data_IF_660789334569
#
_entry.id   IF_660789334569
#
_cell.length_a   1.000
_cell.length_b   1.000
_cell.length_c   1.000
_cell.angle_alpha   90.00
_cell.angle_beta   90.00
_cell.angle_gamma   90.00
#
_symmetry.space_group_name_H-M   'P 1'
#
loop_
_entity.id
_entity.type
_entity.pdbx_description
1 polymer ?
#
# COMPACT_ATOMS: atom_id res chain seq x y z
N UNK A 1 -12.57 -2.22 1.03
CA UNK A 1 -12.94 -3.29 0.22
C UNK A 1 -13.45 -4.21 1.20
N UNK A 2 -14.23 -4.79 2.21
CA UNK A 2 -14.08 -5.86 3.16
C UNK A 2 -14.03 -7.42 2.53
N UNK A 3 -13.05 -7.95 2.99
CA UNK A 3 -12.94 -9.23 2.51
C UNK A 3 -13.73 -10.07 3.16
N UNK A 4 -14.96 -10.05 3.39
CA UNK A 4 -15.96 -10.98 4.38
C UNK A 4 -17.25 -11.43 3.28
N UNK A 5 -16.38 -11.92 2.17
CA UNK A 5 -17.63 -12.64 0.82
C UNK A 5 -18.34 -13.57 2.10
N UNK A 6 -18.01 -14.86 2.78
CA UNK A 6 -18.25 -15.39 3.44
C UNK A 6 -19.40 -14.77 4.37
N UNK A 7 -19.05 -14.00 5.11
CA UNK A 7 -20.56 -13.42 5.56
C UNK A 7 -22.05 -12.88 4.79
N UNK A 8 -21.61 -12.35 3.69
CA UNK A 8 -22.74 -12.17 2.90
C UNK A 8 -23.03 -13.57 1.97
N UNK A 9 -22.30 -14.56 1.56
CA UNK A 9 -23.28 -15.75 1.60
C UNK A 9 -23.76 -16.42 2.17
N UNK A 10 -23.21 -16.64 3.77
CA UNK A 10 -24.47 -17.31 5.19
C UNK A 10 -25.68 -16.43 4.94
N UNK A 11 -25.63 -14.89 4.83
CA UNK A 11 -26.58 -14.27 5.06
C UNK A 11 -27.83 -14.76 3.81
N UNK A 12 -27.25 -15.19 2.51
CA UNK A 12 -27.57 -15.34 1.39
C UNK A 12 -28.25 -13.75 0.04
N UNK A 13 -26.89 -13.22 0.71
CA UNK A 13 -27.06 -12.00 -0.09
C UNK A 13 -26.22 -11.93 -1.42
N UNK A 14 -25.63 -13.33 -1.62
CA UNK A 14 -24.46 -13.48 -2.69
C UNK A 14 -24.82 -14.54 -3.24
N UNK A 15 -24.71 -14.98 -4.60
CA UNK A 15 -24.78 -15.97 -4.94
C UNK A 15 -23.85 -16.94 -5.36
N UNK A 16 -22.78 -16.52 -5.94
CA UNK A 16 -20.82 -16.64 -5.92
C UNK A 16 -19.99 -15.61 -5.60
N UNK A 17 -18.43 -15.89 -5.47
CA UNK A 17 -18.11 -14.58 -5.73
C UNK A 17 -18.01 -13.31 -6.60
N UNK A 18 -18.10 -13.55 -7.74
CA UNK A 18 -18.78 -13.27 -9.17
C UNK A 18 -19.77 -12.12 -9.11
N UNK A 19 -20.49 -12.37 -8.10
CA UNK A 19 -21.77 -11.33 -7.66
C UNK A 19 -20.75 -10.18 -7.03
N UNK A 20 -20.31 -10.34 -5.71
CA UNK A 20 -19.34 -9.14 -5.01
C UNK A 20 -18.74 -8.25 -5.93
N UNK A 21 -17.88 -9.36 -6.81
CA UNK A 21 -16.97 -7.83 -7.98
C UNK A 21 -17.69 -7.61 -8.68
N UNK A 22 -18.86 -7.90 -9.23
CA UNK A 22 -20.05 -7.09 -10.25
C UNK A 22 -20.30 -6.02 -9.41
N UNK A 23 -21.00 -6.41 -8.46
CA UNK A 23 -21.62 -4.96 -7.37
C UNK A 23 -20.78 -4.09 -7.14
N UNK A 24 -19.30 -4.35 -6.97
CA UNK A 24 -18.51 -3.25 -6.56
C UNK A 24 -18.05 -2.35 -8.48
N UNK A 25 -17.41 -3.50 -9.33
CA UNK A 25 -17.48 -2.76 -10.38
C UNK A 25 -17.94 -2.50 -11.66
N UNK A 26 -19.07 -3.46 -11.44
CA UNK A 26 -20.22 -2.61 -12.92
C UNK A 26 -20.57 -1.43 -12.79
N UNK A 27 -20.82 -0.90 -11.92
CA UNK A 27 -21.24 0.36 -11.41
C UNK A 27 -20.36 1.34 -11.94
N UNK A 28 -18.92 0.95 -11.84
CA UNK A 28 -17.69 2.06 -11.77
C UNK A 28 -17.32 1.88 -13.47
N UNK A 29 -17.30 0.65 -14.05
CA UNK A 29 -17.85 0.75 -15.57
C UNK A 29 -18.62 1.30 -16.41
N UNK A 30 -19.80 1.61 -15.56
CA UNK A 30 -21.10 1.51 -16.31
C UNK A 30 -20.80 3.44 -16.26
N UNK A 31 -20.25 4.07 -15.23
CA UNK A 31 -20.26 5.32 -14.75
C UNK A 31 -18.96 5.97 -15.50
N UNK A 32 -18.13 5.33 -16.13
CA UNK A 32 -16.58 5.77 -16.77
C UNK A 32 -17.30 5.91 -18.44
N UNK A 33 -17.88 4.85 -18.71
CA UNK A 33 -18.67 4.50 -20.28
C UNK A 33 -19.86 5.62 -20.13
N UNK A 34 -20.68 5.86 -19.21
CA UNK A 34 -21.74 7.09 -19.36
C UNK A 34 -21.72 7.53 -17.73
N UNK A 35 -21.14 9.10 -18.40
CA UNK A 35 -20.60 9.47 -16.48
C UNK A 35 -22.57 10.45 -16.63
N UNK A 36 -23.27 10.62 -17.91
CA UNK A 36 -24.12 11.79 -17.59
C UNK A 36 -25.12 10.53 -16.84
N UNK A 37 -25.72 9.33 -17.20
CA UNK A 37 -26.54 8.94 -16.62
C UNK A 37 -26.18 7.97 -15.20
N UNK A 38 -24.76 8.18 -14.56
CA UNK A 38 -24.59 7.98 -13.24
C UNK A 38 -23.71 9.36 -12.49
N UNK A 39 -24.48 10.34 -12.50
CA UNK A 39 -23.93 12.07 -11.98
C UNK A 39 -23.11 11.76 -10.56
N UNK A 40 -24.01 11.38 -10.06
CA UNK A 40 -23.38 11.83 -8.66
C UNK A 40 -22.21 10.49 -8.48
N UNK A 41 -22.29 9.44 -8.66
CA UNK A 41 -21.15 8.88 -8.87
C UNK A 41 -19.90 8.89 -9.93
N UNK A 42 -20.06 9.78 -10.72
CA UNK A 42 -19.10 10.25 -11.25
C UNK A 42 -18.45 11.30 -11.14
N UNK A 43 -19.09 11.95 -10.30
CA UNK A 43 -18.65 13.32 -9.26
C UNK A 43 -17.80 12.58 -8.06
N UNK A 44 -18.23 11.50 -7.43
CA UNK A 44 -17.84 10.60 -6.64
C UNK A 44 -16.57 10.45 -6.72
N UNK A 45 -16.45 9.63 -8.15
CA UNK A 45 -15.31 8.79 -8.63
C UNK A 45 -14.08 9.81 -8.81
N UNK A 46 -14.32 11.00 -9.16
CA UNK A 46 -13.14 12.22 -9.06
C UNK A 46 -12.16 12.41 -8.23
N UNK A 47 -13.01 12.21 -6.85
CA UNK A 47 -12.47 12.39 -5.27
C UNK A 47 -12.01 10.87 -4.70
N UNK A 48 -12.05 9.46 -5.79
CA UNK A 48 -11.71 8.23 -5.28
C UNK A 48 -10.38 7.95 -5.60
N UNK A 49 -9.32 7.86 -4.53
CA UNK A 49 -8.10 7.90 -5.39
C UNK A 49 -7.00 6.51 -5.48
N UNK A 50 -8.28 5.60 -4.94
CA UNK A 50 -7.52 3.90 -4.49
C UNK A 50 -8.30 3.59 -3.79
N UNK A 51 -8.57 1.99 -3.61
CA UNK A 51 -8.94 0.81 -3.57
C UNK A 51 -8.16 0.51 -2.09
N UNK A 52 -8.13 -0.08 -1.52
CA UNK A 52 -7.73 -0.77 -0.17
C UNK A 52 -9.12 -2.06 0.06
N UNK A 53 -8.09 -3.16 0.48
CA UNK A 53 -8.52 -4.61 0.87
C UNK A 53 -8.33 -4.57 3.27
N UNK A 54 -9.61 -4.97 3.36
CA UNK A 54 -9.45 -5.23 4.52
C UNK A 54 -9.98 -5.98 5.28
N UNK A 55 -9.80 -7.04 6.32
CA UNK A 55 -10.05 -8.13 7.45
C UNK A 55 -9.66 -8.57 8.29
N UNK A 56 -9.47 -8.74 9.51
CA UNK A 56 -8.52 -9.97 10.47
C UNK A 56 -7.63 -10.83 9.51
N UNK A 57 -6.31 -10.14 9.07
CA UNK A 57 -5.34 -11.31 8.43
C UNK A 57 -5.16 -12.35 9.12
N UNK A 58 -5.60 -12.22 10.33
CA UNK A 58 -4.99 -13.19 11.44
C UNK A 58 -6.21 -14.76 10.80
N UNK A 59 -7.11 -14.63 10.50
CA UNK A 59 -8.38 -15.58 9.96
C UNK A 59 -7.63 -16.79 9.15
N UNK A 60 -7.61 -17.81 9.56
CA UNK A 60 -6.97 -18.83 8.52
C UNK A 60 -7.43 -18.98 7.37
N UNK A 61 -6.63 -19.29 6.47
CA UNK A 61 -6.92 -19.84 5.09
C UNK A 61 -6.87 -21.43 4.90
N UNK A 62 -7.78 -21.41 4.72
CA UNK A 62 -7.68 -22.96 3.92
C UNK A 62 -7.28 -23.52 2.66
N UNK A 63 -7.41 -22.49 1.55
CA UNK A 63 -7.05 -22.95 0.24
C UNK A 63 -5.96 -21.90 -0.25
N UNK A 64 -4.60 -22.67 -0.76
CA UNK A 64 -3.90 -22.02 -1.44
C UNK A 64 -4.39 -21.30 -3.25
N UNK A 65 -4.01 -20.28 -3.19
CA UNK A 65 -4.30 -19.53 -4.68
C UNK A 65 -3.58 -20.27 -5.73
N UNK A 66 -4.35 -20.93 -6.56
CA UNK A 66 -3.32 -21.87 -8.16
C UNK A 66 -4.40 -21.86 -9.07
N UNK A 67 -3.48 -22.25 -10.40
CA UNK A 67 -4.28 -22.39 -11.77
C UNK A 67 -5.49 -23.49 -11.61
N UNK A 68 -6.03 -24.32 -10.10
CA UNK A 68 -6.78 -25.03 -10.00
C UNK A 68 -8.11 -24.57 -9.21
N UNK A 69 -7.67 -23.10 -8.65
CA UNK A 69 -8.86 -22.22 -7.97
C UNK A 69 -9.61 -21.79 -8.81
N UNK A 70 -11.51 -22.13 -8.45
CA UNK A 70 -12.59 -22.11 -8.84
C UNK A 70 -12.38 -20.51 -9.66
N UNK A 71 -13.27 -20.03 -10.33
CA UNK A 71 -12.84 -18.71 -11.01
C UNK A 71 -14.25 -18.09 -10.09
N UNK A 72 -14.22 -16.42 -10.44
CA UNK A 72 -15.49 -15.78 -9.40
C UNK A 72 -17.38 -16.60 -8.97
N UNK A 73 -17.35 -16.77 -10.93
CA UNK A 73 -18.83 -17.64 -10.67
C UNK A 73 -18.87 -18.66 -10.53
N UNK A 74 -17.60 -19.43 -10.41
CA UNK A 74 -17.89 -20.63 -10.12
C UNK A 74 -17.97 -20.99 -8.37
N UNK A 75 -16.99 -19.58 -7.80
CA UNK A 75 -16.78 -19.75 -6.13
C UNK A 75 -18.22 -20.07 -5.31
N UNK A 76 -18.54 -20.91 -5.17
CA UNK A 76 -19.66 -20.96 -4.13
C UNK A 76 -19.84 -21.98 -3.02
N UNK A 77 -18.43 -21.83 -2.50
CA UNK A 77 -18.38 -22.99 -1.38
C UNK A 77 -18.80 -21.73 -0.54
N UNK A 78 -19.27 -21.67 0.99
CA UNK A 78 -19.29 -21.11 2.06
C UNK A 78 -17.94 -20.77 2.94
N UNK A 79 -17.15 -21.38 2.03
CA UNK A 79 -15.31 -20.86 2.69
C UNK A 79 -14.81 -19.43 2.04
N UNK A 80 -14.70 -18.24 3.07
CA UNK A 80 -14.31 -17.35 2.58
C UNK A 80 -12.95 -17.39 1.38
N UNK A 81 -12.86 -16.70 0.29
CA UNK A 81 -11.72 -17.26 -0.60
C UNK A 81 -10.27 -16.52 0.15
N UNK A 82 -9.23 -17.04 0.05
CA UNK A 82 -7.68 -16.23 0.45
C UNK A 82 -7.71 -14.82 -0.11
N UNK A 83 -6.82 -14.63 0.93
CA UNK A 83 -6.41 -13.12 0.39
C UNK A 83 -5.59 -12.67 -1.03
N UNK A 84 -4.96 -13.69 -1.47
CA UNK A 84 -4.39 -13.88 -2.79
C UNK A 84 -5.38 -13.49 -4.07
N UNK A 85 -6.43 -14.24 -3.60
CA UNK A 85 -7.89 -14.63 -4.76
C UNK A 85 -7.85 -13.09 -4.55
N UNK A 86 -8.54 -12.61 -3.71
CA UNK A 86 -9.38 -10.98 -3.29
C UNK A 86 -8.40 -10.10 -4.65
N UNK A 87 -7.27 -9.78 -4.02
CA UNK A 87 -5.87 -9.25 -4.18
C UNK A 87 -5.96 -9.08 -6.31
N UNK A 88 -6.08 -10.50 -6.27
CA UNK A 88 -5.87 -10.96 -7.92
C UNK A 88 -6.86 -10.38 -8.86
N UNK A 89 -8.64 -10.78 -8.43
CA UNK A 89 -9.16 -9.89 -8.85
C UNK A 89 -9.60 -8.76 -8.90
N UNK A 90 -9.29 -7.83 -7.49
CA UNK A 90 -9.21 -6.51 -7.68
C UNK A 90 -8.06 -6.20 -8.68
N UNK A 91 -6.66 -6.45 -8.56
CA UNK A 91 -5.77 -5.92 -9.34
C UNK A 91 -6.21 -5.98 -10.73
N UNK A 92 -6.78 -7.31 -11.13
CA UNK A 92 -7.44 -7.35 -12.38
C UNK A 92 -8.35 -6.55 -13.25
N UNK A 93 -9.46 -6.65 -11.89
CA UNK A 93 -10.93 -5.19 -12.25
C UNK A 93 -10.15 -3.59 -12.41
N UNK A 94 -9.23 -3.50 -11.80
CA UNK A 94 -8.75 -2.19 -11.23
C UNK A 94 -7.87 -1.64 -12.43
N UNK A 95 -7.04 -2.86 -13.22
CA UNK A 95 -6.21 -2.49 -14.26
C UNK A 95 -7.37 -2.52 -15.32
N UNK A 96 -7.78 -3.42 -15.77
CA UNK A 96 -9.25 -3.16 -16.51
C UNK A 96 -9.92 -1.73 -16.65
N UNK A 97 -10.57 -1.44 -15.57
CA UNK A 97 -11.17 -0.09 -15.37
C UNK A 97 -10.30 1.45 -15.77
N UNK A 98 -9.08 0.83 -15.24
CA UNK A 98 -8.23 2.14 -15.08
C UNK A 98 -7.41 2.49 -17.02
N UNK A 99 -7.41 1.56 -17.48
CA UNK A 99 -7.25 1.25 -18.97
C UNK A 99 -8.61 1.97 -19.45
N UNK A 100 -9.07 1.68 -19.42
CA UNK A 100 -10.78 2.58 -20.08
C UNK A 100 -10.79 3.94 -19.52
N UNK A 101 -10.65 4.28 -18.26
CA UNK A 101 -10.59 5.41 -17.67
C UNK A 101 -9.59 6.56 -18.35
N UNK A 102 -8.07 5.48 -18.56
CA UNK A 102 -7.36 6.69 -19.02
C UNK A 102 -7.58 7.14 -20.37
N UNK A 103 -8.12 6.21 -21.35
CA UNK A 103 -8.71 6.57 -22.62
C UNK A 103 -9.56 7.40 -23.13
N UNK A 104 -10.19 7.76 -21.61
CA UNK A 104 -11.37 8.68 -21.56
C UNK A 104 -10.92 10.07 -20.71
N UNK A 105 -9.38 10.08 -21.01
CA UNK A 105 -9.00 11.38 -19.80
C UNK A 105 -9.09 11.72 -18.41
N UNK A 106 -9.84 10.44 -17.58
CA UNK A 106 -10.03 10.32 -16.47
C UNK A 106 -8.98 10.25 -15.16
N UNK A 107 -9.38 9.82 -14.04
CA UNK A 107 -8.40 9.77 -13.05
C UNK A 107 -8.40 8.31 -12.77
N UNK A 108 -7.42 7.83 -12.04
CA UNK A 108 -7.31 6.61 -12.08
C UNK A 108 -7.01 5.98 -10.42
N UNK A 109 -7.53 4.58 -9.95
CA UNK A 109 -7.58 3.81 -9.17
C UNK A 109 -6.15 3.47 -8.76
N UNK A 110 -5.39 3.60 -7.31
CA UNK A 110 -4.41 3.01 -6.96
C UNK A 110 -4.99 1.47 -6.28
N UNK A 111 -4.36 0.15 -6.38
CA UNK A 111 -4.57 -0.77 -5.38
C UNK A 111 -3.84 -0.50 -4.18
N UNK A 112 -4.15 -0.50 -2.89
CA UNK A 112 -3.61 -0.35 -1.75
C UNK A 112 -3.76 -0.73 -0.25
N UNK A 113 -3.74 -2.63 0.03
CA UNK A 113 -4.42 -3.36 0.68
C UNK A 113 -3.66 -2.92 1.89
N UNK A 114 -4.61 -2.91 2.61
CA UNK A 114 -4.05 -3.92 4.32
C UNK A 114 -3.39 -4.73 3.83
N UNK A 115 -2.10 -4.91 4.68
CA UNK A 115 -0.80 -6.43 4.11
C UNK A 115 -0.03 -6.63 5.09
N UNK A 116 -0.26 -7.95 5.53
CA UNK A 116 0.95 -8.28 6.24
C UNK A 116 1.18 -7.36 7.66
N UNK A 117 0.09 -7.20 8.47
CA UNK A 117 -0.28 -7.01 10.21
C UNK A 117 -0.34 -8.39 10.84
N UNK A 118 -0.72 -9.29 10.18
CA UNK A 118 -0.87 -10.77 10.92
C UNK A 118 -0.94 -11.25 9.52
N UNK A 119 -1.72 -12.90 10.27
CA UNK A 119 -1.64 -14.10 9.21
C UNK A 119 -0.77 -14.66 8.11
N UNK A 120 -0.76 -14.98 7.08
CA UNK A 120 0.50 -15.53 6.78
C UNK A 120 1.01 -14.84 5.54
N UNK A 121 2.93 -15.24 5.45
CA UNK A 121 3.50 -14.61 5.02
C UNK A 121 3.46 -13.98 3.34
N UNK A 122 2.71 -14.75 2.36
CA UNK A 122 2.57 -15.13 1.23
C UNK A 122 1.21 -13.87 0.69
N UNK A 123 0.60 -12.77 1.81
CA UNK A 123 0.54 -11.88 1.29
C UNK A 123 0.78 -10.63 0.71
N UNK A 124 2.13 -10.12 1.88
CA UNK A 124 3.13 -9.30 1.14
C UNK A 124 3.46 -9.80 -0.13
N UNK A 125 3.64 -11.39 -0.75
CA UNK A 125 4.16 -11.66 -2.31
C UNK A 125 3.40 -10.84 -3.12
N UNK A 126 1.91 -11.45 -2.63
CA UNK A 126 0.98 -11.31 -3.92
C UNK A 126 0.81 -9.57 -3.69
N UNK A 127 0.71 -8.63 -2.50
CA UNK A 127 0.65 -7.11 -2.44
C UNK A 127 2.18 -6.48 -3.14
N UNK A 128 3.01 -7.40 -3.53
CA UNK A 128 4.54 -6.89 -3.68
C UNK A 128 4.18 -7.06 -4.88
N UNK A 129 3.24 -8.05 -5.92
CA UNK A 129 3.38 -8.30 -7.58
C UNK A 129 2.11 -7.58 -8.29
N UNK A 130 1.36 -6.73 -7.12
CA UNK A 130 0.06 -6.49 -7.56
C UNK A 130 -0.70 -5.12 -7.39
N UNK A 131 0.34 -4.51 -6.14
CA UNK A 131 -0.26 -3.34 -5.46
C UNK A 131 0.75 -2.10 -5.45
N UNK A 132 0.42 -0.77 -5.40
CA UNK A 132 1.28 0.45 -5.21
C UNK A 132 1.83 0.47 -4.22
N UNK A 133 1.06 0.04 -3.25
CA UNK A 133 1.98 0.27 -1.62
C UNK A 133 0.88 -0.31 -0.96
N UNK A 134 1.25 -0.91 0.67
CA UNK A 134 0.59 -1.61 1.34
C UNK A 134 0.02 -0.50 2.40
N UNK A 135 -0.55 -1.19 3.48
CA UNK A 135 -1.00 -0.62 4.57
C UNK A 135 -0.36 -2.00 5.53
N UNK A 136 0.37 -1.93 7.19
CA UNK A 136 0.94 -2.15 7.88
C UNK A 136 2.57 -2.51 7.64
N UNK A 137 2.67 -3.87 6.85
CA UNK A 137 3.77 -4.48 6.36
C UNK A 137 4.36 -5.45 7.93
N UNK A 138 4.11 -5.08 9.00
CA UNK A 138 4.66 -5.51 10.26
C UNK A 138 5.59 -7.06 10.00
N UNK A 139 5.00 -7.75 9.37
CA UNK A 139 5.53 -9.21 8.77
C UNK A 139 6.73 -9.04 8.10
N UNK A 140 6.82 -8.09 7.17
CA UNK A 140 8.05 -7.99 6.37
C UNK A 140 9.33 -8.50 7.44
N UNK A 141 9.33 -7.89 8.34
CA UNK A 141 10.57 -8.24 9.49
C UNK A 141 10.91 -9.88 9.54
N UNK A 142 9.97 -10.44 9.36
CA UNK A 142 9.99 -12.44 9.31
C UNK A 142 10.60 -12.56 7.79
N UNK A 143 10.70 -11.70 7.18
CA UNK A 143 11.14 -12.34 5.45
C UNK A 143 11.85 -11.34 4.86
N UNK A 144 13.44 -11.70 5.35
CA UNK A 144 14.20 -10.60 4.55
C UNK A 144 14.24 -10.31 3.62
N UNK A 145 14.34 -11.35 2.80
CA UNK A 145 14.23 -11.32 0.88
C UNK A 145 13.12 -10.33 0.17
N UNK A 146 11.94 -10.73 1.23
CA UNK A 146 10.93 -9.81 0.54
C UNK A 146 10.71 -8.46 0.96
N UNK A 147 11.44 -7.91 2.54
CA UNK A 147 12.15 -6.68 2.73
C UNK A 147 12.91 -6.20 1.96
N UNK A 148 13.61 -7.10 1.73
CA UNK A 148 15.07 -6.42 0.67
C UNK A 148 14.51 -6.08 -0.87
N UNK A 149 12.87 -6.92 -1.57
CA UNK A 149 12.11 -6.44 -2.76
C UNK A 149 11.40 -5.18 -2.54
N UNK A 150 10.74 -5.27 -1.20
CA UNK A 150 9.98 -3.78 -0.99
C UNK A 150 10.90 -2.81 -1.09
N UNK A 151 12.43 -2.73 -0.83
CA UNK A 151 13.14 -1.63 -0.53
C UNK A 151 13.95 -1.60 -1.97
N UNK A 152 13.98 -2.33 -2.45
CA UNK A 152 14.66 -2.11 -4.10
C UNK A 152 13.86 -1.44 -5.37
N UNK A 153 12.20 -2.15 -5.11
CA UNK A 153 11.27 -1.62 -5.37
C UNK A 153 10.75 -0.24 -5.63
N UNK A 154 11.03 0.14 -4.04
CA UNK A 154 10.44 1.51 -3.50
C UNK A 154 8.96 0.98 -3.07
N UNK A 155 8.42 0.08 -2.96
CA UNK A 155 7.37 -0.13 -2.19
C UNK A 155 6.82 0.82 -0.78
N UNK A 156 5.75 1.07 -1.14
CA UNK A 156 5.06 2.36 -0.19
C UNK A 156 5.17 1.20 1.00
N UNK A 157 5.15 1.29 2.26
CA UNK A 157 4.60 0.97 3.23
C UNK A 157 3.42 2.27 4.50
N UNK A 158 2.78 2.18 4.54
CA UNK A 158 2.15 2.75 5.56
C UNK A 158 1.64 2.12 6.91
N UNK A 159 2.39 2.97 7.80
CA UNK A 159 2.46 2.08 9.47
C UNK A 159 2.23 2.89 10.28
N UNK A 160 1.32 1.95 11.14
CA UNK A 160 0.56 2.83 11.97
C UNK A 160 1.05 2.11 13.43
N UNK A 161 2.11 2.93 14.14
CA UNK A 161 2.28 1.92 15.06
C UNK A 161 1.79 2.46 16.77
N UNK A 162 0.79 3.17 16.94
CA UNK A 162 0.09 3.17 17.91
C UNK A 162 -1.27 2.18 18.08
N UNK A 163 -1.92 1.95 16.55
CA UNK A 163 -2.38 0.79 16.23
C UNK A 163 -2.08 -0.36 16.45
N UNK A 164 -0.72 -0.37 16.02
CA UNK A 164 -0.38 -2.17 16.05
C UNK A 164 0.40 -2.59 17.30
N UNK A 165 0.36 -1.19 17.84
CA UNK A 165 0.90 -1.55 19.78
C UNK A 165 -0.24 -1.69 20.52
N UNK A 166 -1.63 -1.54 20.29
CA UNK A 166 -2.82 -2.19 21.13
C UNK A 166 -3.46 -2.62 20.59
N UNK A 167 -2.93 -3.48 19.33
CA UNK A 167 -3.52 -4.81 18.74
C UNK A 167 -2.55 -5.65 18.89
N UNK A 168 -1.58 -5.67 18.54
CA UNK A 168 -0.55 -6.88 18.07
C UNK A 168 0.88 -7.14 18.55
N UNK A 169 1.35 -5.84 18.78
CA UNK A 169 2.62 -5.77 18.84
C UNK A 169 2.98 -4.62 19.75
N UNK A 170 4.15 -4.71 21.15
CA UNK A 170 4.47 -3.66 21.63
C UNK A 170 5.19 -2.95 21.26
N UNK A 171 5.15 -1.00 20.82
CA UNK A 171 5.35 -0.09 20.37
C UNK A 171 6.74 -0.39 20.23
N UNK A 172 7.72 -0.39 21.17
CA UNK A 172 9.30 -0.44 21.38
C UNK A 172 9.32 -1.44 20.36
N UNK A 173 8.67 -2.65 19.82
CA UNK A 173 9.21 -4.30 19.19
C UNK A 173 8.70 -3.78 17.66
N UNK A 174 8.18 -3.01 17.31
CA UNK A 174 7.45 -1.97 15.96
C UNK A 174 9.07 -1.98 15.23
N UNK A 175 9.14 -3.04 13.94
CA UNK A 175 9.93 -2.43 13.47
C UNK A 175 10.80 -1.91 12.40
N UNK A 176 9.08 -0.56 12.46
CA UNK A 176 9.42 0.88 11.75
C UNK A 176 10.77 2.00 11.80
N UNK A 177 11.63 1.40 13.19
CA UNK A 177 13.04 2.24 12.89
C UNK A 177 13.71 1.26 12.55
N UNK A 178 13.63 0.26 12.58
CA UNK A 178 14.62 -0.61 11.21
C UNK A 178 14.46 -0.52 10.07
N UNK A 179 13.01 -0.72 9.37
CA UNK A 179 12.58 -0.10 8.17
C UNK A 179 13.35 1.62 8.02
N UNK A 180 12.86 2.19 8.29
CA UNK A 180 13.44 3.13 8.30
C UNK A 180 15.00 3.61 8.07
N UNK A 181 16.23 2.78 8.82
CA UNK A 181 17.19 2.86 9.31
C UNK A 181 17.46 2.70 7.62
N UNK A 182 16.91 1.13 7.10
CA UNK A 182 17.48 0.62 5.78
C UNK A 182 16.91 1.43 5.03
N UNK A 183 16.00 2.05 4.26
CA UNK A 183 15.70 3.23 3.59
C UNK A 183 14.07 2.62 3.07
N UNK A 184 13.72 1.54 3.18
CA UNK A 184 12.25 1.30 3.32
C UNK A 184 11.75 2.87 2.70
N UNK A 185 10.61 2.58 1.90
CA UNK A 185 9.86 4.12 1.34
C UNK A 185 8.25 3.94 2.57
N UNK A 186 8.75 4.04 3.50
CA UNK A 186 7.59 4.02 4.40
C UNK A 186 7.20 5.51 5.05
N UNK A 187 5.75 5.67 5.93
CA UNK A 187 5.43 6.27 6.23
C UNK A 187 4.70 6.49 6.99
N UNK A 188 4.37 7.12 8.38
CA UNK A 188 3.31 6.94 9.84
C UNK A 188 1.76 7.28 9.09
N UNK A 189 1.24 6.33 9.78
CA UNK A 189 -0.68 6.48 9.71
C UNK A 189 -0.99 6.63 10.89
N UNK A 190 -2.25 6.91 11.09
CA UNK A 190 -3.07 6.79 12.02
C UNK A 190 -4.01 5.49 12.37
N UNK A 191 -4.23 4.72 11.01
CA UNK A 191 -5.49 4.20 11.46
C UNK A 191 -6.86 4.45 11.89
N UNK A 192 -6.90 3.70 13.21
CA UNK A 192 -8.08 4.86 13.81
C UNK A 192 -8.20 5.63 14.73
N UNK A 193 -7.87 6.83 14.43
CA UNK A 193 -7.83 7.78 15.06
C UNK A 193 -8.54 7.89 16.65
N UNK A 194 -9.83 7.37 16.39
CA UNK A 194 -11.37 7.76 17.13
C UNK A 194 -10.66 6.65 18.36
N UNK A 195 -9.98 5.35 18.16
CA UNK A 195 -9.62 4.56 18.63
C UNK A 195 -8.76 4.56 19.92
N UNK A 196 -7.54 4.72 18.91
CA UNK A 196 -6.29 5.01 19.63
C UNK A 196 -5.55 6.02 20.12
N UNK A 197 -5.78 7.64 19.44
CA UNK A 197 -5.12 8.67 19.71
C UNK A 197 -6.18 9.69 20.83
N UNK A 198 -5.09 10.29 21.51
CA UNK A 198 -6.24 10.94 22.46
C UNK A 198 -6.13 12.49 22.42
N UNK A 199 -5.35 12.93 21.29
CA UNK A 199 -5.33 14.27 21.19
C UNK A 199 -5.96 14.89 19.70
N UNK A 200 -6.35 15.97 19.97
CA UNK A 200 -7.27 16.58 18.60
C UNK A 200 -6.61 16.31 17.30
N UNK A 201 -5.02 16.01 17.09
CA UNK A 201 -3.99 15.92 16.10
C UNK A 201 -3.74 14.80 16.23
N UNK A 202 -4.38 13.64 15.95
CA UNK A 202 -3.94 12.31 15.43
C UNK A 202 -2.43 11.56 15.07
N UNK A 203 -2.36 12.55 13.87
CA UNK A 203 -1.35 12.48 13.55
C UNK A 203 -0.08 12.94 13.86
N UNK A 204 0.08 14.18 14.37
CA UNK A 204 0.93 14.84 15.43
C UNK A 204 1.21 13.93 16.29
N UNK A 205 0.09 13.60 17.19
CA UNK A 205 0.58 12.43 17.92
C UNK A 205 1.44 11.15 17.70
N UNK A 206 0.85 10.66 16.35
CA UNK A 206 1.79 9.65 16.09
C UNK A 206 3.67 10.56 15.81
N UNK A 207 3.64 11.18 15.44
CA UNK A 207 5.02 11.49 14.91
C UNK A 207 5.22 12.21 16.09
N UNK A 208 5.18 12.28 16.79
CA UNK A 208 5.64 13.29 18.36
C UNK A 208 6.16 11.65 19.43
N UNK A 209 5.11 10.76 19.48
CA UNK A 209 5.35 9.86 20.01
C UNK A 209 6.73 8.62 19.14
N UNK A 210 6.48 8.61 18.16
CA UNK A 210 7.85 7.78 17.30
C UNK A 210 9.22 9.14 17.77
N UNK A 211 9.10 10.23 17.50
CA UNK A 211 9.94 10.85 17.67
C UNK A 211 10.54 10.84 19.08
N UNK A 212 9.71 10.71 20.33
CA UNK A 212 10.40 10.48 21.08
C UNK A 212 10.72 9.53 21.74
N UNK A 213 9.81 7.89 21.41
CA UNK A 213 10.26 6.80 21.61
C UNK A 213 12.04 6.52 20.61
N UNK A 214 11.63 6.75 19.69
CA UNK A 214 12.68 6.21 18.37
C UNK A 214 13.85 7.33 18.32
N UNK A 215 13.45 8.44 19.17
CA UNK A 215 15.07 9.77 18.68
C UNK A 215 14.74 9.85 17.20
N UNK A 216 13.59 10.23 16.65
CA UNK A 216 13.92 10.72 15.37
C UNK A 216 13.70 12.15 15.54
N UNK A 217 14.61 13.18 14.58
CA UNK A 217 15.70 14.56 14.49
C UNK A 217 14.46 14.82 13.76
N UNK A 218 14.31 16.00 13.52
CA UNK A 218 13.74 16.60 12.63
C UNK A 218 13.99 16.36 11.08
N UNK A 219 14.75 16.33 10.89
CA UNK A 219 15.34 15.62 9.59
C UNK A 219 14.85 14.65 8.90
N UNK A 220 14.61 13.08 10.15
CA UNK A 220 14.08 12.13 10.04
C UNK A 220 12.49 12.27 10.15
N UNK A 221 12.18 13.13 10.83
CA UNK A 221 10.31 13.88 10.74
C UNK A 221 10.15 13.72 9.22
N UNK A 222 10.85 15.15 8.91
CA UNK A 222 10.73 15.53 7.21
C UNK A 222 11.17 14.59 5.98
N UNK A 223 11.65 13.78 6.12
CA UNK A 223 11.72 12.87 5.34
C UNK A 223 10.63 12.06 5.72
N UNK A 224 9.94 11.06 6.47
CA UNK A 224 8.95 10.36 6.50
C UNK A 224 7.52 11.30 5.94
N UNK A 225 7.42 12.66 6.06
CA UNK A 225 6.44 13.48 5.90
C UNK A 225 6.63 13.72 4.07
N UNK A 226 7.78 13.76 3.62
CA UNK A 226 8.08 13.45 2.29
C UNK A 226 7.35 12.02 1.62
N UNK A 227 7.79 11.13 2.47
CA UNK A 227 7.99 10.20 2.40
C UNK A 227 5.97 9.53 1.73
N UNK A 228 5.19 10.51 3.00
CA UNK A 228 4.00 10.00 2.72
C UNK A 228 3.32 10.99 1.27
N UNK A 229 3.84 12.06 1.10
CA UNK A 229 3.34 12.99 0.22
C UNK A 229 4.07 11.79 -1.16
N UNK A 230 4.95 11.46 -1.42
CA UNK A 230 5.19 10.95 -2.65
C UNK A 230 4.18 9.38 -2.43
N UNK A 231 3.93 8.96 -1.57
CA UNK A 231 3.40 7.83 -1.59
C UNK A 231 1.49 7.81 -1.70
N UNK A 232 1.11 9.05 -1.38
CA UNK A 232 -0.03 9.49 -1.89
C UNK A 232 -0.65 9.39 -2.98
N UNK A 233 -1.89 9.46 -3.62
CA UNK A 233 -2.52 9.96 -5.25
C UNK A 233 -3.11 11.05 -5.37
N UNK A 234 -2.89 12.17 -4.61
CA UNK A 234 -2.48 13.68 -4.77
C UNK A 234 -2.43 13.43 -6.51
N UNK A 235 -2.84 14.97 -6.82
CA UNK A 235 -2.33 15.32 -8.41
C UNK A 235 -1.28 15.61 -8.10
N UNK A 236 -0.64 15.35 -9.89
CA UNK A 236 1.11 16.16 -9.64
C UNK A 236 0.77 17.42 -9.69
N UNK A 237 0.06 18.30 -9.79
CA UNK A 237 0.21 19.55 -9.65
C UNK A 237 -0.20 19.86 -7.88
N UNK A 238 -0.52 19.40 -7.34
CA UNK A 238 -0.61 19.96 -5.68
C UNK A 238 0.72 19.03 -5.04
N UNK A 239 1.17 17.85 -5.60
CA UNK A 239 2.35 17.21 -5.43
C UNK A 239 3.43 18.02 -5.87
N UNK A 240 3.46 18.64 -6.35
CA UNK A 240 4.43 19.43 -6.96
C UNK A 240 4.49 21.18 -6.32
N UNK A 241 3.20 21.43 -5.63
CA UNK A 241 3.58 22.45 -4.73
C UNK A 241 3.58 22.49 -3.37
N UNK A 242 3.79 21.23 -3.01
CA UNK A 242 4.20 20.46 -1.47
C UNK A 242 5.82 19.83 -1.25
N UNK A 243 6.00 19.75 -3.16
CA UNK A 243 7.52 18.77 -3.02
C UNK A 243 8.06 19.76 -3.67
N UNK A 244 8.32 20.51 -4.78
CA UNK A 244 8.73 21.11 -5.83
C UNK A 244 8.66 20.60 -6.93
N UNK A 245 8.87 21.59 -7.71
CA UNK A 245 8.51 21.49 -9.76
C UNK A 245 9.18 20.13 -10.13
N UNK A 246 10.28 19.61 -9.68
CA UNK A 246 11.02 18.78 -9.80
C UNK A 246 10.60 16.72 -9.32
N UNK A 247 9.76 16.69 -8.42
CA UNK A 247 9.57 16.31 -7.51
C UNK A 247 9.85 14.92 -8.02
N UNK A 248 9.33 14.53 -8.99
CA UNK A 248 9.32 12.96 -9.89
C UNK A 248 11.22 12.45 -10.44
N UNK A 249 11.56 13.65 -10.23
CA UNK A 249 13.30 13.24 -10.78
C UNK A 249 14.17 12.59 -9.24
N UNK A 250 15.09 11.83 -9.81
CA UNK A 250 15.78 10.85 -8.51
C UNK A 250 16.80 11.65 -8.26
N UNK A 251 16.95 11.20 -7.02
CA UNK A 251 17.71 11.55 -5.96
C UNK A 251 17.97 12.99 -5.37
N UNK A 252 18.91 13.98 -5.49
CA UNK A 252 18.93 15.04 -4.74
C UNK A 252 18.08 15.94 -5.84
N UNK A 253 18.53 15.82 -7.41
CA UNK A 253 17.84 16.61 -8.34
C UNK A 253 16.24 16.80 -7.88
N UNK A 254 15.48 15.91 -7.29
CA UNK A 254 14.14 15.97 -6.83
C UNK A 254 13.75 16.49 -5.56
N UNK A 255 14.26 16.97 -5.27
CA UNK A 255 14.50 17.55 -3.89
C UNK A 255 14.39 18.86 -4.09
N UNK A 256 13.62 19.87 -3.64
CA UNK A 256 13.26 21.71 -3.41
C UNK A 256 13.28 21.19 -1.46
N UNK A 257 14.76 21.98 -1.18
CA UNK A 257 14.64 21.88 0.30
C UNK A 257 13.72 22.78 0.63
N UNK A 258 13.57 23.82 0.33
CA UNK A 258 12.45 24.47 0.79
C UNK A 258 11.10 25.03 0.92
N UNK A 259 10.71 23.03 0.23
CA UNK A 259 9.13 22.54 0.27
C UNK A 259 9.58 21.70 1.26
N UNK A 260 10.68 20.82 0.97
CA UNK A 260 10.74 19.03 1.87
C UNK A 260 11.37 19.82 3.34
N UNK A 261 12.02 20.28 3.53
CA UNK A 261 13.08 20.14 4.64
C UNK A 261 14.14 19.67 5.08
N UNK A 262 14.05 18.63 3.66
CA UNK A 262 15.03 17.66 4.05
C UNK A 262 16.29 17.72 3.66
N UNK A 263 17.30 17.75 3.88
CA UNK A 263 19.01 18.00 3.58
C UNK A 263 18.84 17.68 2.36
N UNK A 264 19.59 18.17 1.00
CA UNK A 264 19.99 16.98 -0.13
C UNK A 264 21.24 15.77 -0.21
N UNK A 265 21.75 15.97 1.03
CA UNK A 265 22.98 14.74 1.95
C UNK A 265 22.20 13.61 2.10
N UNK A 266 21.04 14.36 2.79
CA UNK A 266 20.16 12.70 2.90
C UNK A 266 19.48 12.24 1.77
N UNK A 267 19.28 12.94 1.27
CA UNK A 267 18.61 12.37 -0.40
C UNK A 267 19.62 11.47 -1.21
N UNK A 268 21.16 12.55 -0.99
CA UNK A 268 21.94 11.83 -1.72
C UNK A 268 22.44 10.38 -1.40
N UNK A 269 22.35 10.45 -0.05
CA UNK A 269 22.62 9.35 0.68
C UNK A 269 21.75 7.92 0.37
N UNK A 270 20.40 8.55 0.23
CA UNK A 270 19.34 7.27 0.14
C UNK A 270 19.50 6.38 -1.22
N UNK A 271 19.30 7.62 -2.22
CA UNK A 271 19.78 7.32 -3.50
C UNK A 271 21.12 6.41 -3.79
N UNK A 272 22.21 6.85 -3.67
CA UNK A 272 23.57 6.69 -3.93
C UNK A 272 23.22 4.97 -3.12
N UNK A 273 22.76 4.90 -1.90
CA UNK A 273 22.72 3.81 -1.50
C UNK A 273 21.76 2.49 -2.13
N UNK A 274 20.61 3.07 -2.61
CA UNK A 274 20.14 2.70 -3.11
C UNK A 274 20.28 1.85 -4.90
N UNK A 275 20.86 2.54 -5.36
CA UNK A 275 21.64 2.26 -7.09
C UNK A 275 23.11 1.26 -6.37
N UNK A 276 23.68 1.65 -5.08
CA UNK A 276 24.43 0.57 -5.02
C UNK A 276 23.83 -0.74 -5.04
N UNK A 277 22.93 -0.91 -4.38
CA UNK A 277 22.27 -2.20 -4.44
C UNK A 277 21.72 -2.73 -5.09
N UNK A 278 20.93 -1.83 -6.41
CA UNK A 278 20.57 -2.28 -7.63
C UNK A 278 21.64 -2.84 -8.31
N UNK A 279 23.19 -2.00 -8.65
CA UNK A 279 23.71 -2.68 -9.34
C UNK A 279 24.33 -3.90 -8.62
N UNK A 280 24.81 -4.18 -7.39
CA UNK A 280 24.76 -5.40 -7.04
C UNK A 280 24.67 -6.65 -7.28
N UNK A 281 22.95 -6.28 -7.57
CA UNK A 281 22.01 -7.78 -8.00
C UNK A 281 21.84 -7.68 -8.90
N UNK A 282 22.01 -6.86 -9.82
CA UNK A 282 22.43 -6.53 -11.48
C UNK A 282 23.36 -6.84 -12.42
N UNK A 283 24.17 -7.04 -11.73
CA UNK A 283 25.88 -7.20 -11.56
C UNK A 283 26.29 -8.76 -11.16
N UNK A 284 25.05 -9.47 -10.53
CA UNK A 284 25.47 -10.68 -10.36
C UNK A 284 25.15 -11.34 -11.65
N UNK A 285 26.49 -11.83 -12.49
CA UNK A 285 26.77 -12.62 -13.12
C UNK A 285 27.04 -13.82 -12.58
N UNK A 286 26.11 -14.98 -12.05
CA UNK A 286 26.50 -16.02 -11.75
C UNK A 286 27.51 -16.76 -12.26
N UNK A 287 27.89 -16.82 -10.74
CA UNK A 287 29.41 -17.06 -10.65
C UNK A 287 29.86 -18.48 -11.86
N UNK A 288 30.26 -18.27 -12.44
CA UNK A 288 31.19 -19.88 -13.18
C UNK A 288 32.00 -20.12 -11.65
N UNK A 289 31.09 -21.14 -11.27
CA UNK A 289 32.43 -22.30 -10.18
C UNK A 289 32.90 -22.91 -11.12
N UNK A 290 33.94 -22.86 -11.40
CA UNK A 290 35.03 -23.53 -12.28
C UNK A 290 35.60 -24.32 -10.84
N UNK A 291 35.04 -25.50 -10.46
CA UNK A 291 35.45 -26.56 -9.27
C UNK A 291 34.85 -27.38 -10.00
#
# INVERSE_FOLDING_TARGET
MYLCSDIYRQKKLLENFGQLLRNLFLPLFQATLDPSSHKNLSIFLNQVIGFDSVDDESKPESTFFSSATPTPEEWTSHDNPPYSYYIFYMFANISMLNRLRRIRGMNLFTLRPHCGEAGPVHHLVTSFLLSQNISHGLLLRKIPSIQYLYYLAQIGVAMSPLSNNHLFLDYNRSPFPEYFRRGLHISLSTDDPLQFHFTREPLMEEYSIAAQVWKLNAVDMCELAKNSVLMSSFEDCVKQHWLGVNYNEEGPAGNDITRTNVPNIRVAYRHETLVEELKNILQWDGGTTDD
#
